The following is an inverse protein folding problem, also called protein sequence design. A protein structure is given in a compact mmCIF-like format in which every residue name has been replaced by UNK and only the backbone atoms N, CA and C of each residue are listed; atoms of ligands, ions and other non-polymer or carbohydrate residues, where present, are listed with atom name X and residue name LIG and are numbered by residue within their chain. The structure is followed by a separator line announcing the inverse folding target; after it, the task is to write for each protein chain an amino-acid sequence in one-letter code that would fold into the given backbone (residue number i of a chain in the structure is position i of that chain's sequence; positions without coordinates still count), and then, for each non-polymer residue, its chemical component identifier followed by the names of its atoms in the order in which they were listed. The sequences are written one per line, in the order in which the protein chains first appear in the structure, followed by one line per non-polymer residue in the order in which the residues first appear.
data_IF_697176222599
#
_entry.id   IF_697176222599
#
_cell.length_a   1.000
_cell.length_b   1.000
_cell.length_c   1.000
_cell.angle_alpha   90.00
_cell.angle_beta   90.00
_cell.angle_gamma   90.00
#
_symmetry.space_group_name_H-M   'P 1'
#
loop_
_entity.id
_entity.type
_entity.pdbx_description
1 polymer ?
#
# COMPACT_ATOMS: atom_id res chain seq x y z
N UNK A 1 17.93 -29.33 2.47
CA UNK A 1 16.80 -29.16 1.83
C UNK A 1 16.73 -27.65 1.75
N UNK A 2 16.70 -27.01 0.25
CA UNK A 2 16.75 -25.88 0.32
C UNK A 2 15.29 -25.68 0.39
N UNK A 3 14.98 -24.73 1.69
CA UNK A 3 13.38 -24.52 1.91
C UNK A 3 13.08 -23.38 0.16
N UNK A 4 12.39 -23.25 -0.67
CA UNK A 4 12.44 -22.46 -1.52
C UNK A 4 12.50 -21.17 -0.47
N UNK A 5 12.83 -20.02 -1.06
CA UNK A 5 13.24 -18.60 -0.03
C UNK A 5 11.56 -17.81 -0.53
N UNK A 6 11.25 -17.83 0.67
CA UNK A 6 10.08 -16.80 0.67
C UNK A 6 10.17 -15.87 0.55
N UNK A 7 11.43 -15.29 0.95
CA UNK A 7 11.67 -14.14 1.05
C UNK A 7 12.01 -13.23 -0.64
N UNK A 8 11.57 -11.68 -0.40
CA UNK A 8 11.97 -11.08 -1.41
C UNK A 8 13.74 -11.08 -2.01
N UNK A 9 13.91 -11.11 -3.32
CA UNK A 9 15.37 -10.69 -3.43
C UNK A 9 15.57 -8.73 -3.00
N UNK A 10 16.64 -8.31 -2.70
CA UNK A 10 16.84 -6.77 -3.04
C UNK A 10 16.89 -6.13 -4.52
N UNK A 11 16.05 -5.27 -4.33
CA UNK A 11 15.93 -4.61 -6.02
C UNK A 11 17.44 -3.53 -5.63
N UNK A 12 17.35 -3.19 -7.46
CA UNK A 12 18.74 -2.54 -7.49
C UNK A 12 18.36 -0.98 -7.10
N UNK A 13 19.62 -0.22 -6.15
CA UNK A 13 19.37 0.97 -5.34
C UNK A 13 19.01 1.94 -7.14
N UNK A 14 18.18 2.89 -6.14
CA UNK A 14 17.71 3.69 -6.90
C UNK A 14 18.62 5.09 -6.85
N UNK A 15 19.62 5.40 -5.94
CA UNK A 15 20.78 6.44 -5.67
C UNK A 15 21.67 6.29 -4.23
N UNK A 16 22.04 7.39 -4.24
CA UNK A 16 22.58 7.26 -2.42
C UNK A 16 22.24 6.58 -1.40
N UNK A 17 21.19 6.84 -1.19
CA UNK A 17 20.65 6.23 -0.29
C UNK A 17 20.05 4.96 -0.21
N UNK A 18 19.52 4.22 -0.82
CA UNK A 18 18.68 3.07 -1.12
C UNK A 18 20.38 2.04 -1.76
N UNK A 19 21.30 2.68 -1.83
CA UNK A 19 22.82 1.77 -2.37
C UNK A 19 22.95 1.50 -0.58
N UNK A 20 23.52 2.59 -0.23
CA UNK A 20 24.20 2.81 1.21
C UNK A 20 23.53 1.60 2.32
N UNK A 21 21.93 1.73 2.54
CA UNK A 21 21.13 0.49 3.10
C UNK A 21 21.36 -0.78 2.18
N UNK A 22 21.26 -1.17 1.18
CA UNK A 22 21.44 -2.15 0.68
C UNK A 22 22.71 -2.69 1.12
N UNK A 23 23.94 -2.07 1.00
CA UNK A 23 24.99 -2.81 1.53
C UNK A 23 25.05 -2.80 2.71
N UNK A 24 24.32 -1.66 3.76
CA UNK A 24 24.40 -2.74 5.07
C UNK A 24 23.44 -3.48 5.60
N UNK A 25 22.52 -3.54 4.75
CA UNK A 25 21.70 -5.05 4.50
C UNK A 25 23.13 -6.47 4.41
N UNK A 26 23.76 -5.83 3.63
CA UNK A 26 24.67 -7.10 2.87
C UNK A 26 25.99 -7.31 4.02
N UNK A 27 26.12 -6.16 4.72
CA UNK A 27 26.91 -6.43 5.87
C UNK A 27 28.22 -5.68 4.75
N UNK A 28 28.13 -5.14 4.18
CA UNK A 28 29.31 -4.69 2.82
C UNK A 28 29.73 -2.85 3.41
N UNK A 29 28.56 -2.10 4.11
CA UNK A 29 28.76 -0.65 3.59
C UNK A 29 28.49 -0.15 4.94
N UNK A 30 28.74 1.36 5.29
CA UNK A 30 27.97 1.89 5.87
C UNK A 30 26.66 2.57 5.20
N UNK A 31 25.62 3.19 6.66
CA UNK A 31 24.56 3.29 5.94
C UNK A 31 24.58 5.01 6.03
N UNK A 32 23.86 5.56 4.89
CA UNK A 32 23.69 6.79 4.28
C UNK A 32 24.24 7.94 5.47
N UNK A 33 24.78 8.91 5.39
CA UNK A 33 24.68 10.05 6.38
C UNK A 33 23.55 10.65 6.13
N UNK A 34 23.22 11.63 7.46
CA UNK A 34 22.30 12.65 7.80
C UNK A 34 22.32 13.27 6.72
N UNK A 35 23.11 14.20 6.48
CA UNK A 35 23.00 15.46 5.46
C UNK A 35 22.61 14.97 3.87
N UNK A 36 23.06 13.51 3.32
CA UNK A 36 22.24 13.29 2.47
C UNK A 36 21.12 12.94 2.58
N UNK A 37 20.22 12.25 3.58
CA UNK A 37 18.74 12.35 4.00
C UNK A 37 18.34 13.33 3.67
N UNK A 38 18.76 14.27 4.27
CA UNK A 38 18.20 15.34 4.30
C UNK A 38 18.27 16.24 2.83
N UNK A 39 19.20 16.22 2.43
CA UNK A 39 19.24 16.48 0.26
C UNK A 39 18.02 16.01 -0.20
N UNK A 40 17.99 14.58 0.03
CA UNK A 40 17.42 13.78 -1.24
C UNK A 40 15.97 14.51 -1.35
N UNK A 41 15.25 14.07 -1.85
CA UNK A 41 13.79 14.09 -2.48
C UNK A 41 12.57 13.80 -1.58
N UNK A 42 11.85 14.15 -0.85
CA UNK A 42 11.41 13.20 0.22
C UNK A 42 10.29 12.10 -0.55
N UNK A 43 9.56 12.81 -1.92
CA UNK A 43 8.65 12.02 -2.53
C UNK A 43 9.62 11.13 -3.60
N UNK A 44 10.94 11.17 -3.88
CA UNK A 44 12.05 10.48 -4.69
C UNK A 44 11.84 9.39 -4.78
N UNK A 45 12.39 8.51 -5.55
CA UNK A 45 12.39 6.76 -5.92
C UNK A 45 14.15 6.50 -4.74
N UNK A 46 14.69 7.17 -4.73
CA UNK A 46 16.14 6.74 -3.73
C UNK A 46 15.67 6.79 -2.29
N UNK A 47 15.23 7.89 -1.29
CA UNK A 47 14.91 8.33 -0.41
C UNK A 47 13.26 6.60 -0.41
N UNK A 48 12.37 6.81 -1.11
CA UNK A 48 11.69 5.99 -0.90
C UNK A 48 11.85 4.45 -0.87
N UNK A 49 12.77 4.23 -1.78
CA UNK A 49 13.12 2.93 -1.76
C UNK A 49 14.31 2.60 -0.24
N UNK A 50 15.02 3.46 -0.34
CA UNK A 50 15.79 3.59 0.81
C UNK A 50 14.76 3.18 2.09
N UNK A 51 14.07 3.63 2.42
CA UNK A 51 12.47 3.51 3.39
C UNK A 51 11.68 2.52 3.51
N UNK A 52 11.42 2.06 2.43
CA UNK A 52 10.96 0.74 1.76
C UNK A 52 11.90 -0.05 2.36
N UNK A 53 13.01 -0.37 2.22
CA UNK A 53 13.57 -1.56 2.35
C UNK A 53 14.12 -1.87 4.00
N UNK A 54 13.68 -0.35 4.85
CA UNK A 54 14.16 -0.47 6.19
C UNK A 54 12.63 -1.16 6.99
N UNK A 55 11.45 -0.88 5.98
CA UNK A 55 9.94 -1.49 6.58
C UNK A 55 9.80 -3.11 6.23
N UNK A 56 10.64 -3.12 4.85
CA UNK A 56 10.37 -4.73 4.89
C UNK A 56 10.58 -5.84 6.02
N UNK A 57 11.78 -5.44 6.66
CA UNK A 57 12.50 -6.71 7.63
C UNK A 57 11.87 -6.18 9.20
N UNK A 58 10.06 -5.70 9.18
CA UNK A 58 9.22 -5.78 9.64
C UNK A 58 8.03 -6.80 9.42
N UNK A 59 8.38 -7.37 7.99
CA UNK A 59 7.70 -8.19 7.62
C UNK A 59 8.14 -9.37 7.11
N UNK A 60 8.81 -9.47 5.80
CA UNK A 60 9.12 -11.00 5.31
C UNK A 60 10.57 -10.64 4.97
N UNK A 61 11.36 -9.48 5.54
CA UNK A 61 12.72 -9.14 5.14
C UNK A 61 13.35 -9.38 3.45
N UNK A 62 14.85 -9.94 3.49
CA UNK A 62 14.85 -10.28 2.14
C UNK A 62 15.72 -11.00 2.18
N UNK A 63 16.04 -12.05 1.26
CA UNK A 63 16.92 -13.24 1.28
C UNK A 63 18.35 -13.02 1.46
N UNK A 64 18.75 -13.39 2.39
CA UNK A 64 20.31 -13.48 2.85
C UNK A 64 20.18 -12.15 3.15
N UNK A 65 19.64 -11.68 4.15
CA UNK A 65 19.67 -10.23 4.79
C UNK A 65 19.33 -11.18 5.89
N UNK A 66 20.08 -10.64 7.24
CA UNK A 66 19.91 -11.26 8.59
C UNK A 66 18.45 -10.27 9.36
N UNK A 67 17.80 -11.91 9.78
CA UNK A 67 16.80 -11.16 10.47
C UNK A 67 16.99 -10.34 11.83
N UNK A 68 18.15 -10.31 12.49
CA UNK A 68 18.95 -9.24 13.28
C UNK A 68 18.47 -7.80 13.11
N UNK A 69 18.79 -7.47 12.03
CA UNK A 69 18.76 -5.83 11.42
C UNK A 69 17.49 -5.67 11.78
N UNK A 70 16.24 -6.28 11.46
CA UNK A 70 15.18 -5.35 12.30
C UNK A 70 15.41 -4.54 13.47
N UNK A 71 15.99 -4.96 13.91
CA UNK A 71 16.71 -4.03 15.18
C UNK A 71 17.65 -3.73 15.56
N UNK A 72 18.70 -3.33 14.51
CA UNK A 72 19.91 -2.83 14.20
C UNK A 72 19.77 -1.31 15.06
N UNK A 73 20.51 -1.09 15.80
CA UNK A 73 20.23 0.21 16.22
C UNK A 73 20.91 1.28 15.73
N UNK A 74 21.76 1.45 14.34
CA UNK A 74 22.41 1.85 13.49
C UNK A 74 21.43 2.25 12.20
N UNK A 75 20.72 0.74 11.72
CA UNK A 75 19.48 1.29 11.09
C UNK A 75 18.21 2.19 11.49
N UNK A 76 18.06 1.52 12.61
CA UNK A 76 17.18 2.24 13.07
C UNK A 76 16.76 3.74 13.15
N UNK A 77 18.50 4.29 13.40
CA UNK A 77 18.29 5.61 12.96
C UNK A 77 18.14 6.07 11.94
N UNK A 78 18.98 5.50 11.19
CA UNK A 78 18.71 6.08 9.44
C UNK A 78 17.46 6.07 9.29
N UNK A 79 16.52 5.05 9.71
CA UNK A 79 15.16 4.95 9.23
C UNK A 79 14.23 6.27 9.78
N UNK A 80 14.50 6.60 11.15
CA UNK A 80 14.07 7.55 12.17
C UNK A 80 14.34 8.66 11.25
N UNK A 81 15.52 9.13 10.41
CA UNK A 81 15.20 10.34 9.98
C UNK A 81 14.86 10.19 9.08
N UNK A 82 14.60 9.24 7.53
CA UNK A 82 14.57 9.06 6.60
C UNK A 82 12.45 9.65 6.92
N UNK A 83 11.91 8.68 7.98
CA UNK A 83 10.37 8.75 8.69
C UNK A 83 10.28 10.61 8.79
N UNK A 84 11.05 11.10 9.74
CA UNK A 84 10.91 12.63 10.21
C UNK A 84 10.74 13.60 8.40
N UNK A 85 11.51 12.97 7.79
CA UNK A 85 11.33 13.91 6.93
C UNK A 85 10.22 13.80 6.06
N UNK A 86 9.74 12.38 5.86
CA UNK A 86 8.41 11.98 4.83
C UNK A 86 7.04 12.04 5.76
N UNK A 87 7.05 12.22 7.17
CA UNK A 87 6.12 12.48 8.04
C UNK A 87 6.12 13.90 7.80
N UNK A 88 6.77 14.69 7.99
CA UNK A 88 7.15 16.33 7.65
C UNK A 88 6.28 16.68 6.41
N UNK A 89 7.01 15.75 5.29
CA UNK A 89 6.42 16.24 4.12
C UNK A 89 4.67 16.21 4.33
N UNK A 90 4.36 14.87 4.45
CA UNK A 90 2.79 14.91 4.46
C UNK A 90 2.52 15.43 5.54
N UNK A 91 2.36 16.30 6.33
CA UNK A 91 1.94 16.91 7.34
C UNK A 91 1.77 18.31 6.17
N UNK A 92 2.76 18.77 5.92
CA UNK A 92 2.92 19.93 4.97
C UNK A 92 2.20 20.21 3.79
N UNK A 93 1.81 19.01 3.12
CA UNK A 93 1.43 19.00 1.77
C UNK A 93 0.08 18.12 1.57
N UNK A 94 -0.67 17.13 2.43
CA UNK A 94 -1.72 16.72 2.47
C UNK A 94 -2.63 17.00 3.41
N UNK A 95 -2.47 17.60 4.66
CA UNK A 95 -3.42 17.86 5.64
C UNK A 95 -4.51 18.69 5.15
N UNK A 96 -5.65 19.00 5.01
CA UNK A 96 -6.97 19.59 4.06
C UNK A 96 -7.68 19.33 5.26
N UNK A 97 -8.11 18.58 5.90
CA UNK A 97 -9.41 18.73 6.93
C UNK A 97 -9.19 18.75 8.64
N UNK A 98 -9.73 19.41 9.63
CA UNK A 98 -9.41 19.56 10.90
C UNK A 98 -10.65 18.68 11.62
N UNK A 99 -11.35 18.10 11.21
CA UNK A 99 -11.99 17.22 11.78
C UNK A 99 -12.45 15.95 10.55
N UNK A 100 -12.73 14.54 11.74
CA UNK A 100 -12.96 13.40 10.90
C UNK A 100 -14.66 13.40 9.96
N UNK A 101 -15.36 14.32 10.35
CA UNK A 101 -16.08 14.40 9.83
C UNK A 101 -16.04 15.15 8.50
N UNK A 102 -15.70 16.36 8.19
CA UNK A 102 -15.47 16.80 7.31
C UNK A 102 -14.85 15.77 5.74
N UNK A 103 -13.36 15.06 6.80
CA UNK A 103 -12.06 14.08 6.08
C UNK A 103 -13.20 12.95 5.27
N UNK A 104 -14.49 12.42 5.84
CA UNK A 104 -14.74 11.33 5.57
C UNK A 104 -15.94 11.67 4.38
N UNK A 105 -16.97 12.78 4.73
CA UNK A 105 -17.71 13.59 3.72
C UNK A 105 -17.56 13.52 2.51
N UNK A 106 -16.42 13.88 2.07
CA UNK A 106 -15.58 13.88 0.62
C UNK A 106 -15.78 12.26 0.16
N UNK A 107 -15.58 11.21 1.10
CA UNK A 107 -15.36 10.08 0.43
C UNK A 107 -16.66 8.88 -0.02
N UNK A 108 -17.90 9.85 0.81
CA UNK A 108 -19.27 9.08 1.36
C UNK A 108 -19.87 9.66 -0.47
N UNK A 109 -19.30 10.40 -1.06
CA UNK A 109 -19.92 10.84 -2.15
C UNK A 109 -19.10 10.76 -3.44
N UNK A 110 -19.90 9.58 -4.06
CA UNK A 110 -19.17 8.63 -5.42
C UNK A 110 -19.08 10.06 -6.77
N UNK A 111 -18.21 10.43 -7.50
CA UNK A 111 -18.39 11.69 -8.43
C UNK A 111 -19.19 10.76 -9.47
N UNK A 112 -20.07 11.33 -10.01
CA UNK A 112 -20.55 10.54 -11.46
C UNK A 112 -19.98 10.71 -12.83
N UNK A 113 -19.51 11.86 -12.36
CA UNK A 113 -18.28 11.90 -13.97
C UNK A 113 -16.72 11.54 -12.67
N UNK A 114 -16.51 10.94 -12.25
CA UNK A 114 -15.33 10.44 -11.69
C UNK A 114 -14.30 10.03 -13.08
N UNK A 115 -13.15 10.19 -12.84
CA UNK A 115 -11.87 10.13 -13.74
C UNK A 115 -10.59 9.78 -12.80
N UNK A 116 -11.05 8.70 -11.93
CA UNK A 116 -9.44 8.55 -11.12
C UNK A 116 -9.45 7.20 -11.87
N UNK A 117 -8.69 6.30 -11.57
CA UNK A 117 -7.79 5.28 -12.27
C UNK A 117 -8.76 4.12 -12.76
N UNK A 118 -9.96 3.70 -11.39
CA UNK A 118 -10.51 3.12 -11.28
C UNK A 118 -11.29 3.14 -12.17
N UNK A 119 -12.05 4.45 -12.46
CA UNK A 119 -12.77 5.06 -13.84
C UNK A 119 -12.11 4.47 -14.79
N UNK A 120 -10.86 4.96 -15.22
CA UNK A 120 -10.00 4.75 -16.64
C UNK A 120 -9.80 3.37 -16.88
N UNK A 121 -9.74 2.89 -15.96
CA UNK A 121 -9.84 1.03 -16.19
C UNK A 121 -10.87 0.78 -16.75
N UNK A 122 -12.06 0.85 -15.78
CA UNK A 122 -13.54 0.42 -16.08
C UNK A 122 -13.35 0.52 -17.90
N UNK A 123 -13.80 2.12 -18.08
CA UNK A 123 -13.81 2.64 -19.39
C UNK A 123 -12.77 2.43 -20.42
N UNK A 124 -11.79 2.80 -20.50
CA UNK A 124 -10.84 2.64 -21.26
C UNK A 124 -9.78 1.51 -21.03
N UNK A 125 -9.80 1.12 -20.22
CA UNK A 125 -8.23 0.56 -19.23
C UNK A 125 -8.25 -0.89 -20.60
N UNK A 126 -7.30 -0.79 -21.09
CA UNK A 126 -6.69 -2.44 -21.78
C UNK A 126 -5.52 -2.89 -20.83
N UNK A 127 -5.64 -4.52 -21.64
CA UNK A 127 -5.13 -5.60 -19.96
C UNK A 127 -3.91 -5.41 -20.04
N UNK A 128 -3.25 -4.66 -20.56
CA UNK A 128 -1.85 -4.56 -20.39
C UNK A 128 -1.42 -3.70 -18.97
N UNK A 129 -2.26 -2.53 -19.17
CA UNK A 129 -2.47 -1.50 -17.82
C UNK A 129 -3.45 -2.23 -16.84
N UNK A 130 -3.92 -2.98 -16.92
CA UNK A 130 -4.59 -3.85 -15.78
C UNK A 130 -3.23 -4.85 -15.05
N UNK A 131 -2.72 -5.74 -16.00
CA UNK A 131 -1.13 -6.10 -15.69
C UNK A 131 -0.16 -5.37 -14.22
N UNK A 132 -0.21 -3.92 -15.32
CA UNK A 132 1.07 -2.89 -14.35
C UNK A 132 -0.17 -2.37 -13.32
N UNK A 133 -0.76 -2.16 -13.13
CA UNK A 133 -1.71 -2.17 -11.80
C UNK A 133 -1.56 -3.30 -11.00
N UNK A 134 -2.16 -4.30 -11.46
CA UNK A 134 -1.97 -5.34 -10.56
C UNK A 134 -0.34 -5.58 -9.69
N UNK A 135 0.60 -5.58 -10.91
CA UNK A 135 2.37 -5.76 -10.42
C UNK A 135 2.46 -4.67 -9.71
N UNK A 136 1.89 -3.34 -9.92
CA UNK A 136 2.26 -2.22 -8.63
C UNK A 136 1.89 -2.15 -7.58
N UNK A 137 0.24 -2.95 -7.37
CA UNK A 137 -0.73 -3.03 -6.40
C UNK A 137 0.15 -4.53 -5.18
N UNK A 138 0.73 -5.18 -5.96
CA UNK A 138 1.40 -6.78 -5.54
C UNK A 138 2.16 -5.95 -4.37
N UNK A 139 3.02 -4.76 -4.42
CA UNK A 139 4.06 -4.64 -2.83
C UNK A 139 2.87 -4.17 -1.87
N UNK A 140 1.41 -4.07 -1.60
CA UNK A 140 1.27 -4.37 -0.89
C UNK A 140 0.31 -5.48 -0.62
N UNK A 141 -0.85 -5.47 -1.74
CA UNK A 141 -1.89 -6.51 -1.44
C UNK A 141 -1.02 -8.31 -1.15
N UNK A 142 0.20 -8.57 -1.80
CA UNK A 142 0.61 -9.87 -1.35
C UNK A 142 1.09 -9.75 0.22
N UNK A 143 0.85 -8.95 0.91
CA UNK A 143 0.81 -8.39 2.48
C UNK A 143 -0.39 -8.01 3.10
N UNK A 144 -1.33 -8.29 2.44
CA UNK A 144 -3.23 -7.54 3.04
C UNK A 144 -3.28 -8.54 4.11
N UNK A 145 -3.62 -8.27 5.32
CA UNK A 145 -3.46 -6.62 5.94
C UNK A 145 -2.49 -6.43 7.03
N UNK A 146 -1.35 -7.24 6.79
CA UNK A 146 -0.30 -7.07 7.83
C UNK A 146 -0.16 -5.34 8.05
N UNK A 147 0.22 -4.15 7.51
CA UNK A 147 0.84 -2.86 8.04
C UNK A 147 -1.02 -2.46 8.78
N UNK A 148 -2.15 -2.89 8.84
CA UNK A 148 -3.16 -2.39 9.49
C UNK A 148 -3.22 -3.26 11.27
N UNK A 149 -2.85 -4.69 10.95
CA UNK A 149 -3.50 -5.24 12.53
C UNK A 149 -1.78 -4.90 13.40
N UNK A 150 -1.19 -3.98 13.26
CA UNK A 150 -0.31 -3.41 13.76
C UNK A 150 -0.90 -1.80 15.13
N UNK A 151 -2.05 -1.81 14.31
CA UNK A 151 -3.02 -1.08 15.46
C UNK A 151 -3.39 -1.70 16.60
N UNK A 152 -3.77 -3.18 16.08
CA UNK A 152 -4.79 -3.98 17.49
C UNK A 152 -3.80 -3.76 18.57
N UNK A 153 -2.46 -4.16 19.10
CA UNK A 153 -2.13 -4.17 20.29
C UNK A 153 -2.01 -2.34 21.13
N UNK A 154 -2.94 -1.74 19.99
CA UNK A 154 -2.31 0.25 20.88
C UNK A 154 -4.27 0.40 20.53
N UNK A 155 -5.36 -0.57 20.43
CA UNK A 155 -6.64 -0.10 20.34
C UNK A 155 -6.89 -0.71 21.37
N UNK A 156 -8.30 -0.73 22.20
CA UNK A 156 -9.22 -0.91 22.94
C UNK A 156 -10.56 -1.02 22.93
N UNK A 157 -11.24 -1.31 24.13
CA UNK A 157 -12.70 -1.25 23.83
C UNK A 157 -13.53 -1.57 22.68
N UNK A 158 -14.49 -1.35 22.21
CA UNK A 158 -15.43 -1.29 20.80
C UNK A 158 -14.56 -0.85 19.50
N UNK A 159 -13.19 0.05 19.88
CA UNK A 159 -12.72 -0.01 18.67
C UNK A 159 -11.72 -1.33 18.36
N UNK A 160 -11.14 -1.36 19.14
CA UNK A 160 -10.09 -2.78 19.11
C UNK A 160 -10.87 -3.80 18.64
N UNK A 161 -12.19 -4.46 19.30
CA UNK A 161 -13.16 -5.65 18.65
C UNK A 161 -13.50 -5.62 17.36
N UNK A 162 -13.97 -4.36 17.35
CA UNK A 162 -14.28 -4.03 15.30
C UNK A 162 -12.83 -3.83 14.89
N UNK A 163 -12.06 -3.70 15.08
CA UNK A 163 -11.04 -3.58 14.15
C UNK A 163 -10.66 -5.14 14.09
N UNK A 164 -10.46 -6.27 14.97
CA UNK A 164 -10.23 -7.27 14.99
C UNK A 164 -11.21 -8.44 14.37
N UNK A 165 -12.76 -7.61 13.77
CA UNK A 165 -13.20 -8.39 13.48
C UNK A 165 -13.27 -8.15 12.03
N UNK A 166 -12.50 -6.64 11.65
CA UNK A 166 -12.54 -6.91 10.07
C UNK A 166 -11.14 -7.53 9.84
N UNK A 167 -9.92 -7.61 10.82
CA UNK A 167 -8.96 -8.13 9.96
C UNK A 167 -9.04 -9.41 10.00
N UNK A 168 -9.86 -10.17 11.04
CA UNK A 168 -10.21 -11.96 10.45
C UNK A 168 -10.76 -11.61 9.40
N UNK A 169 -12.20 -11.20 8.80
CA UNK A 169 -11.81 -11.39 7.42
C UNK A 169 -11.23 -11.09 6.28
N UNK A 170 -10.31 -10.16 6.59
CA UNK A 170 -8.82 -9.97 5.01
C UNK A 170 -7.89 -10.86 5.61
N UNK A 171 -8.05 -11.51 7.16
CA UNK A 171 -7.32 -13.07 7.03
C UNK A 171 -8.26 -14.16 6.84
N UNK A 172 -9.19 -14.21 5.55
CA UNK A 172 -10.02 -15.33 5.31
C UNK A 172 -10.95 -16.12 6.23
N UNK A 173 -11.21 -15.30 7.64
CA UNK A 173 -11.85 -15.95 8.03
C UNK A 173 -11.03 -17.20 8.97
N UNK A 174 -9.71 -17.37 9.06
CA UNK A 174 -9.57 -18.70 9.46
C UNK A 174 -9.24 -19.90 8.33
N UNK A 175 -9.34 -19.19 7.22
CA UNK A 175 -9.42 -20.23 6.33
C UNK A 175 -7.99 -19.86 5.10
N UNK A 176 -7.15 -20.46 5.14
CA UNK A 176 -5.43 -20.12 4.41
C UNK A 176 -5.88 -19.74 2.87
N UNK A 177 -6.66 -20.71 2.13
CA UNK A 177 -7.12 -20.45 0.81
C UNK A 177 -8.27 -19.64 0.20
N UNK A 178 -8.67 -18.50 1.71
CA UNK A 178 -9.36 -16.97 1.60
C UNK A 178 -8.78 -15.92 2.05
N UNK A 179 -7.48 -15.75 2.61
CA UNK A 179 -6.55 -14.85 3.02
C UNK A 179 -6.31 -13.76 1.68
N UNK A 180 -7.12 -12.65 1.45
CA UNK A 180 -7.21 -11.55 0.60
C UNK A 180 -5.61 -11.26 -0.23
N UNK A 181 -4.54 -11.44 0.79
CA UNK A 181 -3.08 -11.70 0.20
C UNK A 181 -3.28 -13.16 -0.98
N UNK A 182 -3.35 -14.25 -1.09
CA UNK A 182 -3.93 -15.40 -1.36
C UNK A 182 -4.74 -15.02 -2.49
N UNK A 183 -5.92 -14.57 -2.60
CA UNK A 183 -7.36 -14.01 -3.57
C UNK A 183 -6.22 -13.60 -4.81
N UNK A 184 -5.47 -12.28 -3.90
CA UNK A 184 -4.71 -11.19 -4.65
C UNK A 184 -3.90 -12.22 -5.82
N UNK A 185 -2.91 -13.54 -5.44
CA UNK A 185 -1.66 -14.14 -5.76
C UNK A 185 -3.04 -14.97 -7.26
N UNK A 186 -3.74 -15.48 -6.87
CA UNK A 186 -4.69 -15.70 -7.91
C UNK A 186 -4.85 -14.85 -9.20
N UNK A 187 -5.39 -13.48 -8.89
CA UNK A 187 -5.93 -12.38 -9.86
C UNK A 187 -4.92 -12.40 -10.73
N UNK A 188 -3.61 -12.11 -9.67
CA UNK A 188 -2.15 -11.76 -10.33
C UNK A 188 -1.85 -13.34 -11.45
N UNK A 189 -2.28 -14.34 -11.18
CA UNK A 189 -2.23 -15.58 -12.20
C UNK A 189 -2.64 -15.79 -13.36
N UNK A 190 -3.76 -15.23 -13.34
CA UNK A 190 -5.10 -14.77 -14.52
C UNK A 190 -4.07 -14.13 -15.11
N UNK A 191 -3.91 -12.97 -14.89
CA UNK A 191 -2.83 -11.37 -15.19
C UNK A 191 -1.94 -12.02 -16.19
N UNK A 192 -1.40 -13.66 -16.00
CA UNK A 192 0.28 -13.69 -16.39
C UNK A 192 1.43 -13.14 -15.59
N UNK A 193 1.31 -12.86 -14.14
CA UNK A 193 1.90 -12.09 -14.08
C UNK A 193 2.67 -13.31 -12.91
N UNK A 194 3.76 -13.05 -12.02
CA UNK A 194 4.54 -13.89 -11.31
C UNK A 194 4.30 -13.38 -10.17
N UNK A 195 3.68 -14.21 -9.20
CA UNK A 195 2.86 -14.15 -7.81
C UNK A 195 4.57 -14.35 -6.50
N UNK A 196 5.66 -14.12 -6.89
CA UNK A 196 6.41 -13.96 -5.94
C UNK A 196 6.33 -12.91 -5.24
N UNK A 197 6.49 -13.06 -3.66
CA UNK A 197 6.28 -11.45 -3.24
C UNK A 197 7.40 -10.73 -2.79
N UNK A 198 6.97 -9.01 -3.89
CA UNK A 198 8.24 -8.45 -3.86
C UNK A 198 8.68 -8.24 -5.29
N UNK A 199 8.27 -9.34 -5.99
CA UNK A 199 8.75 -9.88 -7.48
C UNK A 199 8.93 -8.42 -8.03
N UNK A 200 8.11 -7.50 -8.20
CA UNK A 200 7.88 -6.31 -9.04
C UNK A 200 8.53 -5.49 -8.40
N UNK A 201 9.00 -5.14 -6.83
CA UNK A 201 10.04 -3.74 -5.94
C UNK A 201 10.53 -3.23 -7.22
N UNK A 202 11.49 -3.97 -7.99
CA UNK A 202 12.85 -3.21 -8.85
C UNK A 202 11.53 -2.49 -9.90
N UNK A 203 10.70 -2.72 -10.09
CA UNK A 203 9.74 -2.09 -11.60
C UNK A 203 8.85 -1.28 -11.39
N UNK A 204 8.65 -1.33 -9.46
CA UNK A 204 7.54 0.18 -8.86
C UNK A 204 8.63 1.41 -9.18
N UNK A 205 7.69 2.57 -9.47
CA UNK A 205 8.20 4.15 -8.97
C UNK A 205 7.64 4.44 -7.67
N UNK A 206 8.53 5.73 -7.42
CA UNK A 206 8.49 6.36 -6.11
C UNK A 206 6.75 6.57 -5.57
N UNK A 207 5.90 6.53 -6.31
CA UNK A 207 4.87 6.56 -6.05
C UNK A 207 3.97 6.25 -5.23
N UNK A 208 4.40 4.23 -6.15
CA UNK A 208 3.63 3.40 -4.81
C UNK A 208 4.53 3.09 -4.02
N UNK A 209 5.59 3.38 -3.92
CA UNK A 209 6.54 3.41 -2.64
C UNK A 209 5.81 3.79 -1.41
N UNK A 210 5.80 5.34 -1.57
CA UNK A 210 4.72 6.23 -1.09
C UNK A 210 3.54 5.93 -0.32
N UNK A 211 3.03 5.19 -1.27
CA UNK A 211 1.57 4.92 -0.74
C UNK A 211 1.79 3.59 0.33
N UNK A 212 2.65 2.42 0.21
CA UNK A 212 3.21 1.08 0.77
C UNK A 212 4.07 1.88 2.14
N UNK A 213 4.72 2.96 1.95
CA UNK A 213 5.40 3.72 3.28
C UNK A 213 4.84 4.17 4.27
N UNK A 214 3.39 4.50 4.07
CA UNK A 214 2.70 5.10 4.60
C UNK A 214 2.24 4.45 5.57
N UNK A 215 1.58 3.70 4.82
CA UNK A 215 1.16 1.94 5.58
C UNK A 215 2.15 1.60 6.63
N UNK A 216 3.25 1.29 6.82
CA UNK A 216 3.97 1.08 7.54
C UNK A 216 4.59 2.52 8.43
N UNK A 217 4.85 3.75 8.25
CA UNK A 217 4.79 4.61 9.04
C UNK A 217 3.72 4.75 10.07
N UNK A 218 2.55 4.73 9.97
CA UNK A 218 1.22 4.73 10.63
C UNK A 218 1.28 3.97 11.24
N UNK A 219 1.77 2.73 10.60
CA UNK A 219 1.73 1.09 10.85
C UNK A 219 2.77 1.07 12.82
N UNK A 220 4.00 1.71 12.45
CA UNK A 220 5.44 0.91 13.04
C UNK A 220 4.97 2.31 14.25
N UNK A 221 4.40 3.32 14.57
CA UNK A 221 4.56 4.21 15.33
C UNK A 221 3.05 4.17 16.17
N UNK A 222 3.04 4.01 17.48
CA UNK A 222 1.95 4.39 18.29
C UNK A 222 1.53 5.81 18.53
N UNK A 223 2.33 6.65 18.53
CA UNK A 223 1.88 8.17 17.71
C UNK A 223 0.91 8.36 17.13
N UNK A 224 1.16 7.52 15.72
CA UNK A 224 0.29 7.92 14.71
C UNK A 224 -0.90 6.81 14.60
N UNK A 225 -1.41 6.17 15.78
CA UNK A 225 -2.50 5.08 15.64
C UNK A 225 -3.96 5.56 15.10
N UNK A 226 -4.12 7.14 15.83
CA UNK A 226 -5.09 7.25 14.68
C UNK A 226 -4.76 8.08 13.26
N UNK A 227 -3.60 8.25 12.51
CA UNK A 227 -3.76 8.45 11.35
C UNK A 227 -3.35 7.01 10.59
N UNK A 228 -3.49 5.79 11.32
CA UNK A 228 -3.56 4.61 10.57
C UNK A 228 -4.96 4.37 10.56
N UNK A 229 -5.51 4.53 11.61
CA UNK A 229 -7.43 4.18 11.77
C UNK A 229 -8.15 5.31 10.22
N UNK A 230 -7.71 6.19 10.15
CA UNK A 230 -7.90 7.14 8.96
C UNK A 230 -7.51 6.94 8.00
N UNK A 231 -6.42 6.46 7.70
CA UNK A 231 -5.87 5.55 6.47
C UNK A 231 -6.55 4.36 6.04
N UNK A 232 -7.19 3.38 7.37
CA UNK A 232 -7.88 2.31 7.12
C UNK A 232 -9.07 2.64 7.07
N UNK A 233 -10.21 3.30 7.35
CA UNK A 233 -11.32 4.09 6.98
C UNK A 233 -11.62 4.53 5.45
N UNK A 234 -10.30 4.96 4.79
CA UNK A 234 -10.45 5.48 3.47
C UNK A 234 -10.38 4.26 2.74
N UNK A 235 -9.73 3.45 2.54
CA UNK A 235 -9.46 2.30 2.16
C UNK A 235 -11.12 1.87 2.32
N UNK A 236 -11.39 1.25 3.22
CA UNK A 236 -12.84 0.55 3.76
C UNK A 236 -13.94 1.61 2.42
N UNK A 237 -14.27 2.64 3.29
CA UNK A 237 -15.05 3.64 2.18
C UNK A 237 -15.33 3.86 1.00
N UNK A 238 -13.81 3.74 0.35
CA UNK A 238 -13.32 3.74 -1.12
C UNK A 238 -13.50 1.81 -1.92
N UNK A 239 -13.54 1.50 -1.00
CA UNK A 239 -13.04 0.33 -1.66
C UNK A 239 -14.60 -0.71 -2.21
N UNK A 240 -15.32 -0.48 -2.19
CA UNK A 240 -16.50 -1.28 -2.41
C UNK A 240 -17.02 -0.77 -4.27
N UNK A 241 -17.23 0.71 -4.12
CA UNK A 241 -17.43 1.26 -5.63
C UNK A 241 -15.94 1.07 -6.57
N UNK A 242 -14.75 1.34 -5.87
CA UNK A 242 -13.42 1.12 -6.57
C UNK A 242 -13.40 -0.29 -7.31
N UNK A 243 -13.40 -1.11 -6.38
CA UNK A 243 -13.80 -2.61 -6.73
C UNK A 243 -14.38 -3.19 -7.38
N UNK A 244 -16.14 -2.82 -7.75
CA UNK A 244 -17.01 -2.76 -8.59
C UNK A 244 -16.46 -2.11 -9.72
N UNK A 245 -15.86 -1.11 -10.21
CA UNK A 245 -15.54 -0.94 -11.28
C UNK A 245 -13.94 -1.50 -11.82
N UNK A 246 -13.19 -2.44 -10.64
CA UNK A 246 -12.22 -2.96 -11.50
C UNK A 246 -12.97 -4.30 -11.88
N UNK A 247 -13.78 -4.61 -11.33
CA UNK A 247 -14.45 -6.55 -11.82
C UNK A 247 -14.86 -5.97 -12.74
N UNK A 248 -15.82 -4.93 -12.87
CA UNK A 248 -16.11 -4.34 -14.60
C UNK A 248 -14.72 -4.44 -15.82
N UNK A 249 -13.72 -3.97 -14.89
CA UNK A 249 -12.55 -3.76 -15.96
C UNK A 249 -12.25 -5.12 -16.09
N UNK A 250 -12.02 -6.05 -15.18
CA UNK A 250 -11.93 -7.59 -15.50
C UNK A 250 -12.49 -8.04 -16.47
N UNK A 251 -14.08 -7.97 -16.30
CA UNK A 251 -14.62 -8.86 -16.97
C UNK A 251 -14.45 -8.62 -18.86
N UNK A 252 -14.42 -6.80 -18.77
CA UNK A 252 -14.48 -6.33 -20.20
C UNK A 252 -13.17 -7.15 -20.84
N UNK A 253 -12.20 -6.70 -20.04
CA UNK A 253 -10.41 -7.18 -20.65
C UNK A 253 -10.40 -9.08 -20.92
N UNK A 254 -11.31 -9.45 -19.70
CA UNK A 254 -11.17 -10.98 -20.25
C UNK A 254 -9.85 -11.63 -19.47
N UNK A 255 -9.87 -10.53 -18.55
CA UNK A 255 -8.67 -10.73 -17.32
C UNK A 255 -8.39 -12.12 -16.91
N UNK A 256 -10.12 -13.27 -16.51
CA UNK A 256 -10.28 -14.00 -15.48
C UNK A 256 -10.97 -14.00 -14.69
N UNK A 257 -11.35 -15.30 -14.14
CA UNK A 257 -12.54 -15.45 -13.16
C UNK A 257 -11.83 -15.32 -11.79
N UNK A 258 -10.56 -15.88 -11.25
CA UNK A 258 -9.88 -14.98 -10.19
C UNK A 258 -9.60 -13.78 -10.35
N UNK A 259 -8.99 -13.18 -11.38
CA UNK A 259 -9.02 -11.70 -11.60
C UNK A 259 -10.73 -10.84 -11.05
N UNK A 260 -11.54 -11.62 -11.68
CA UNK A 260 -13.21 -10.76 -11.23
C UNK A 260 -13.44 -11.21 -10.01
N UNK A 261 -13.18 -12.20 -9.30
CA UNK A 261 -13.34 -13.13 -7.95
C UNK A 261 -13.22 -12.07 -6.94
N UNK A 262 -11.62 -11.57 -6.89
CA UNK A 262 -11.20 -10.87 -6.13
C UNK A 262 -11.40 -9.41 -5.79
N UNK A 263 -12.04 -8.83 -6.73
CA UNK A 263 -12.62 -7.10 -6.47
C UNK A 263 -14.18 -7.28 -6.24
N UNK A 264 -15.24 -8.71 -6.62
CA UNK A 264 -16.35 -9.03 -6.56
C UNK A 264 -16.00 -9.23 -5.12
N UNK A 265 -15.62 -10.08 -4.30
CA UNK A 265 -15.33 -10.33 -3.05
C UNK A 265 -15.18 -8.90 -2.19
N UNK A 266 -14.43 -7.76 -2.24
CA UNK A 266 -14.34 -6.73 -1.83
C UNK A 266 -15.87 -5.85 -2.05
N UNK A 267 -16.29 -6.08 -3.36
CA UNK A 267 -17.67 -5.16 -3.16
C UNK A 267 -19.03 -5.53 -2.29
N UNK A 268 -18.63 -6.87 -1.88
CA UNK A 268 -19.96 -7.47 -0.93
C UNK A 268 -19.02 -7.20 0.28
N UNK A 269 -17.87 -7.58 1.11
CA UNK A 269 -17.28 -7.70 2.38
C UNK A 269 -17.38 -6.08 2.61
N UNK A 270 -16.87 -4.89 1.67
CA UNK A 270 -16.07 -3.98 2.49
C UNK A 270 -17.66 -2.92 2.36
N UNK A 271 -18.80 -3.04 1.77
CA UNK A 271 -20.03 -2.46 2.21
C UNK A 271 -20.29 -3.00 3.32
N UNK A 272 -20.02 -3.66 3.88
CA UNK A 272 -20.36 -4.06 5.23
C UNK A 272 -19.08 -3.73 6.23
N UNK A 273 -17.66 -3.59 6.18
CA UNK A 273 -16.78 -3.15 6.63
C UNK A 273 -16.65 -1.08 6.92
N UNK A 274 -17.08 -0.71 5.77
CA UNK A 274 -17.24 0.46 5.71
C UNK A 274 -18.04 0.96 6.75
N UNK A 275 -19.22 0.43 7.26
CA UNK A 275 -19.80 0.75 8.14
C UNK A 275 -19.58 -0.02 9.54
N UNK A 276 -19.01 -0.49 9.81
CA UNK A 276 -18.17 -1.38 10.69
C UNK A 276 -16.48 -0.29 11.47
N UNK A 277 -16.17 0.36 10.59
CA UNK A 277 -15.18 1.31 10.55
C UNK A 277 -15.56 2.74 10.82
N UNK A 278 -16.48 3.72 10.56
CA UNK A 278 -17.06 4.36 10.50
C UNK A 278 -17.80 4.36 12.02
N UNK A 279 -18.66 3.35 12.39
CA UNK A 279 -19.74 3.37 13.25
C UNK A 279 -18.69 3.12 14.87
N UNK A 280 -18.18 1.96 14.41
CA UNK A 280 -17.46 1.36 15.60
C UNK A 280 -15.66 1.17 15.63
N UNK A 281 -14.98 1.33 14.84
CA UNK A 281 -13.54 1.85 14.94
C UNK A 281 -13.44 3.59 15.04
N UNK A 282 -13.90 3.83 14.30
CA UNK A 282 -13.89 5.22 14.62
C UNK A 282 -14.78 6.19 15.55
N UNK A 283 -15.78 5.91 15.88
CA UNK A 283 -16.36 5.84 17.00
C UNK A 283 -16.20 5.60 18.36
N UNK A 284 -15.94 4.22 18.52
CA UNK A 284 -15.45 3.69 19.30
C UNK A 284 -13.83 4.16 19.92
N UNK A 285 -13.16 4.45 19.04
CA UNK A 285 -11.59 5.30 19.15
C UNK A 285 -12.08 6.52 19.85
N UNK A 286 -12.94 7.29 19.48
CA UNK A 286 -13.18 9.11 19.22
C UNK A 286 -14.04 9.17 20.64
N UNK A 287 -14.83 8.07 21.16
CA UNK A 287 -15.14 7.42 22.55
C UNK A 287 -13.97 7.45 23.67
N UNK A 288 -13.15 7.02 23.65
CA UNK A 288 -12.04 6.67 24.62
C UNK A 288 -10.90 7.73 24.57
N UNK A 289 -10.64 8.23 23.33
CA UNK A 289 -9.50 8.66 22.99
C UNK A 289 -10.12 10.23 22.15
N UNK A 290 -11.11 10.90 22.08
CA UNK A 290 -11.17 12.49 21.87
C UNK A 290 -10.16 13.57 20.75
N UNK A 291 -8.77 12.97 21.64
CA UNK A 291 -7.89 13.59 20.81
C UNK A 291 -7.31 13.35 20.08
N UNK A 292 -7.50 11.97 19.50
CA UNK A 292 -7.02 11.48 17.90
C UNK A 292 -8.09 11.75 17.30
N UNK A 293 -8.75 13.11 17.12
CA UNK A 293 -9.63 13.48 15.40
C UNK A 293 -9.17 14.17 14.71
N UNK A 294 -8.15 14.90 15.03
CA UNK A 294 -7.05 15.56 14.12
C UNK A 294 -6.03 14.14 13.29
N UNK A 295 -5.67 13.81 14.07
CA UNK A 295 -5.29 12.09 13.61
C UNK A 295 -5.55 11.55 12.80
N UNK A 296 -6.72 11.12 13.19
CA UNK A 296 -7.52 10.32 12.15
C UNK A 296 -7.56 11.00 10.52
N UNK A 297 -8.58 12.60 10.67
CA UNK A 297 -8.62 13.07 9.34
C UNK A 297 -6.94 13.25 9.07
N UNK A 298 -6.06 13.65 9.48
CA UNK A 298 -5.05 13.82 9.07
C UNK A 298 -4.54 12.21 8.07
N UNK A 299 -5.20 11.56 8.70
CA UNK A 299 -4.98 9.67 7.87
C UNK A 299 -5.46 9.52 6.47
N UNK A 300 -7.03 10.13 6.30
CA UNK A 300 -7.33 10.48 5.64
C UNK A 300 -6.73 11.04 4.52
N UNK A 301 -6.67 12.40 4.95
CA UNK A 301 -6.22 13.16 4.27
C UNK A 301 -4.93 12.75 3.73
N UNK A 302 -3.78 12.14 4.10
CA UNK A 302 -2.49 11.58 3.82
C UNK A 302 -2.83 10.30 2.79
N UNK A 303 -3.68 9.65 2.84
CA UNK A 303 -4.05 8.57 1.71
C UNK A 303 -4.44 9.14 0.75
N UNK A 304 -5.50 9.95 0.60
CA UNK A 304 -6.01 10.79 -0.19
C UNK A 304 -4.94 11.41 -1.07
N UNK A 305 -3.99 11.91 -0.78
CA UNK A 305 -2.98 12.65 -1.26
C UNK A 305 -1.99 11.74 -1.95
N UNK A 306 -1.52 10.37 -1.30
CA UNK A 306 -0.89 9.46 -1.82
C UNK A 306 -1.19 9.04 -3.00
N UNK A 307 -2.86 8.63 -2.95
CA UNK A 307 -3.64 7.72 -4.10
C UNK A 307 -3.66 9.01 -5.38
N UNK A 308 -4.07 10.52 -5.10
CA UNK A 308 -3.78 10.92 -6.46
C UNK A 308 -2.17 11.61 -7.14
N UNK A 309 -1.38 11.11 -6.04
CA UNK A 309 0.51 11.20 -6.64
C UNK A 309 0.29 9.86 -7.58
N UNK A 310 -0.05 8.95 -7.02
CA UNK A 310 -0.16 7.33 -8.04
C UNK A 310 -0.96 7.77 -8.97
N UNK A 311 -2.07 8.37 -8.68
CA UNK A 311 -3.35 8.03 -9.78
C UNK A 311 -2.71 8.66 -11.11
N UNK A 312 -2.11 10.46 -10.58
CA UNK A 312 -1.69 11.34 -12.03
C UNK A 312 -0.49 10.54 -12.66
N UNK A 313 0.13 9.88 -12.14
CA UNK A 313 1.43 9.56 -12.62
C UNK A 313 1.23 8.32 -13.65
N UNK A 314 -0.12 6.90 -12.80
CA UNK A 314 -0.44 5.87 -13.91
C UNK A 314 -1.24 6.68 -14.65
N UNK A 315 -2.06 7.69 -14.78
CA UNK A 315 -2.81 7.83 -15.69
C UNK A 315 -2.37 9.06 -17.13
N UNK A 316 -1.08 9.69 -16.70
CA UNK A 316 -0.17 10.51 -17.33
C UNK A 316 0.34 9.46 -18.07
N UNK A 317 0.99 8.20 -17.70
CA UNK A 317 1.73 7.47 -18.50
C UNK A 317 1.18 6.66 -19.30
N UNK A 318 -0.47 5.59 -19.07
CA UNK A 318 -1.24 5.36 -20.05
C UNK A 318 -2.22 6.51 -21.45
N UNK A 319 -2.38 7.25 -20.58
CA UNK A 319 -2.64 8.40 -22.05
C UNK A 319 -2.13 8.66 -22.67
N UNK A 320 -0.89 8.50 -22.11
CA UNK A 320 0.68 8.75 -23.66
C UNK A 320 1.01 7.27 -24.29
N UNK A 321 0.24 6.19 -24.07
CA UNK A 321 0.18 4.58 -24.29
C UNK A 321 1.84 4.51 -23.92
N UNK A 322 2.08 5.03 -22.38
CA UNK A 322 3.66 4.63 -22.18
C UNK A 322 3.45 3.46 -20.99
N UNK A 323 4.46 2.69 -20.54
CA UNK A 323 4.22 1.61 -19.29
C UNK A 323 4.52 2.68 -18.07
N UNK A 324 3.65 2.88 -17.16
CA UNK A 324 3.83 3.14 -15.87
C UNK A 324 5.24 2.81 -15.03
N UNK A 325 5.69 1.36 -15.56
CA UNK A 325 6.93 1.12 -14.89
C UNK A 325 8.29 1.40 -14.83
N UNK A 326 9.24 1.13 -13.90
CA UNK A 326 10.35 1.43 -14.59
C UNK A 326 10.93 0.86 -15.48
N UNK A 327 10.25 -0.32 -15.35
CA UNK A 327 11.17 -1.66 -16.32
C UNK A 327 10.04 -2.33 -16.79
N UNK A 328 9.59 -2.01 -17.90
CA UNK A 328 8.33 -2.72 -18.93
C UNK A 328 7.94 -4.44 -18.59
N UNK A 329 6.74 -4.69 -18.23
CA UNK A 329 6.78 -5.95 -18.02
C UNK A 329 6.83 -6.15 -19.16
N UNK A 330 7.41 -7.83 -19.57
CA UNK A 330 7.52 -8.91 -20.80
C UNK A 330 6.34 -8.40 -22.00
N UNK A 331 6.17 -7.40 -22.95
CA UNK A 331 4.93 -7.79 -23.78
C UNK A 331 4.99 -9.65 -24.37
N UNK A 332 3.73 -10.34 -23.70
CA UNK A 332 3.42 -11.21 -24.85
C UNK A 332 3.42 -11.02 -25.98
N UNK A 333 4.44 -11.54 -26.91
CA UNK A 333 4.53 -11.46 -28.55
C UNK A 333 3.28 -12.43 -28.74
N UNK A 334 2.18 -11.41 -29.46
CA UNK A 334 0.81 -12.18 -29.87
C UNK A 334 1.68 -12.06 -31.04
N UNK A 335 1.94 -13.69 -31.59
CA UNK A 335 2.25 -14.29 -32.58
C UNK A 335 1.19 -13.91 -33.54
N UNK A 336 0.85 -12.79 -34.42
CA UNK A 336 0.14 -12.65 -35.74
C UNK A 336 0.29 -13.76 -36.82
N UNK A 337 -0.28 -15.17 -36.38
CA UNK A 337 -0.39 -15.54 -37.84
C UNK A 337 -1.73 -15.45 -38.67
#
# INVERSE_FOLDING_TARGET
MDHPRSEPLLPAPRGPLSLAVENHLRGDGPLPAERDVAAAPVYGDDLQLALYLCYELHYRGFAGVSPDLEWDPALLRTRAALEERFLGALRADARRHDSVEDALAGLLVEPVDGTGVSHFLRDKGELWQLREYAALRSLYHLKEADPHAWVLPRLRGRAKAAMAAVEFDEYGGGRADRVHAHLFAELMTDLGLDTTYGRYLDAARAEVLVTVNLMSLFGLHRALRGALVGHFATVEITSSPGSRRLAEAMRRTGAGPAAEHFYDEHVEADAVHEQVVRHDVIGGLLEDEPHLERDIAFGVDATVFTEDLLGDRLLADWRAGRSCLRTPLPQDVTHTS
#
